data_IF_781800082410
#
_entry.id   IF_781800082410
#
_cell.length_a   1.000
_cell.length_b   1.000
_cell.length_c   1.000
_cell.angle_alpha   90.00
_cell.angle_beta   90.00
_cell.angle_gamma   90.00
#
_symmetry.space_group_name_H-M   'P 1'
#
loop_
_entity.id
_entity.type
_entity.pdbx_description
1 polymer ?
#
# COMPACT_ATOMS: atom_id res chain seq x y z
N UNK A 1 -8.77 -28.09 3.67
CA UNK A 1 -8.75 -26.93 3.19
C UNK A 1 -7.74 -26.98 2.02
N UNK A 2 -8.30 -25.87 0.71
CA UNK A 2 -7.30 -25.18 0.12
C UNK A 2 -5.97 -24.54 0.23
N UNK A 3 -5.08 -25.02 0.02
CA UNK A 3 -3.80 -24.70 -0.25
C UNK A 3 -3.39 -23.09 -0.63
N UNK A 4 -4.98 -22.63 -1.30
CA UNK A 4 -5.03 -20.98 -1.46
C UNK A 4 -5.23 -19.95 0.09
N UNK A 5 -6.21 -21.29 0.96
CA UNK A 5 -6.73 -20.65 2.08
C UNK A 5 -5.50 -20.67 2.57
N UNK A 6 -4.42 -21.24 3.12
CA UNK A 6 -3.70 -21.36 4.11
C UNK A 6 -2.56 -20.53 3.49
N UNK A 7 -2.29 -19.99 2.04
CA UNK A 7 -1.48 -18.83 1.83
C UNK A 7 -1.61 -17.64 2.10
N UNK A 8 -3.18 -17.17 2.67
CA UNK A 8 -3.41 -15.79 2.89
C UNK A 8 -3.29 -15.66 4.83
N UNK A 9 -3.25 -16.48 5.54
CA UNK A 9 -3.27 -16.92 6.76
C UNK A 9 -1.55 -16.66 7.01
N UNK A 10 -0.60 -16.76 6.60
CA UNK A 10 0.71 -16.71 5.76
C UNK A 10 0.73 -15.26 6.10
N UNK A 11 0.44 -14.48 4.97
CA UNK A 11 0.69 -13.37 4.56
C UNK A 11 -0.06 -12.19 5.43
N UNK A 12 -1.32 -12.28 5.94
CA UNK A 12 -1.72 -11.74 7.15
C UNK A 12 -1.26 -11.89 8.81
N UNK A 13 -0.63 -13.53 9.21
CA UNK A 13 0.23 -13.17 9.84
C UNK A 13 1.31 -12.50 9.88
N UNK A 14 2.34 -12.14 8.22
CA UNK A 14 3.60 -11.61 8.39
C UNK A 14 3.12 -9.78 8.65
N UNK A 15 1.86 -9.49 7.79
CA UNK A 15 1.54 -8.20 8.33
C UNK A 15 1.26 -7.55 9.82
N UNK A 16 0.68 -8.88 10.31
CA UNK A 16 0.26 -8.50 12.09
C UNK A 16 1.83 -8.83 12.62
N UNK A 17 3.28 -8.91 12.09
CA UNK A 17 4.22 -9.37 12.98
C UNK A 17 5.39 -8.47 12.23
N UNK A 18 6.13 -9.32 11.48
CA UNK A 18 7.78 -8.41 10.81
C UNK A 18 7.36 -7.41 9.86
N UNK A 19 6.12 -7.58 9.22
CA UNK A 19 5.97 -6.65 8.46
C UNK A 19 5.38 -4.73 9.07
N UNK A 20 4.69 -5.16 9.91
CA UNK A 20 4.09 -4.60 11.11
C UNK A 20 5.07 -3.26 12.12
N UNK A 21 6.32 -4.06 12.44
CA UNK A 21 7.24 -4.11 13.20
C UNK A 21 8.27 -2.59 12.06
N UNK A 22 8.28 -3.16 10.67
CA UNK A 22 9.06 -2.24 9.18
C UNK A 22 8.31 -1.16 8.99
N UNK A 23 7.06 -1.36 9.15
CA UNK A 23 6.18 -0.38 8.41
C UNK A 23 6.02 0.97 10.19
N UNK A 24 5.68 0.33 11.16
CA UNK A 24 6.14 0.82 12.62
C UNK A 24 7.32 1.66 12.79
N UNK A 25 7.84 1.01 12.49
CA UNK A 25 10.12 1.72 12.61
C UNK A 25 9.70 3.08 11.17
N UNK A 26 9.30 3.05 10.14
CA UNK A 26 9.61 3.62 9.45
C UNK A 26 8.06 4.50 8.92
N UNK A 27 7.54 4.51 9.71
CA UNK A 27 6.49 5.05 9.34
C UNK A 27 6.11 6.48 9.15
N UNK A 28 7.16 7.24 9.46
CA UNK A 28 7.01 8.83 9.84
C UNK A 28 7.86 9.12 8.05
N UNK A 29 8.44 8.27 7.42
CA UNK A 29 9.01 8.37 6.15
C UNK A 29 7.44 7.88 5.13
N UNK A 30 6.66 6.54 5.45
CA UNK A 30 5.64 6.00 4.86
C UNK A 30 4.54 7.15 4.85
N UNK A 31 3.99 7.43 5.83
CA UNK A 31 2.71 8.01 6.25
C UNK A 31 3.18 9.60 5.40
N UNK A 32 4.15 10.27 5.75
CA UNK A 32 4.65 11.56 5.36
C UNK A 32 4.52 12.01 4.31
N UNK A 33 5.22 10.66 3.28
CA UNK A 33 5.52 10.47 1.95
C UNK A 33 3.97 10.44 0.96
N UNK A 34 3.39 9.15 1.21
CA UNK A 34 2.42 8.93 0.60
C UNK A 34 0.90 9.61 1.15
N UNK A 35 1.16 10.96 1.94
CA UNK A 35 0.47 11.73 2.21
C UNK A 35 0.33 12.38 0.91
N UNK A 36 1.31 12.84 -0.27
CA UNK A 36 1.07 13.15 -1.47
C UNK A 36 0.02 12.82 -2.14
N UNK A 37 0.49 11.64 -2.31
CA UNK A 37 -0.92 10.29 -3.26
C UNK A 37 -1.70 10.40 -2.64
N UNK A 38 -2.59 10.17 -1.91
CA UNK A 38 -3.58 10.37 -0.63
C UNK A 38 -4.34 11.89 -1.27
N UNK A 39 -3.69 13.02 -0.77
CA UNK A 39 -4.08 14.51 -1.00
C UNK A 39 -4.70 14.02 -2.59
N UNK A 40 -3.66 14.30 -3.66
CA UNK A 40 -4.03 14.26 -4.59
C UNK A 40 -5.19 13.31 -5.22
N UNK A 41 -4.76 12.33 -5.10
CA UNK A 41 -6.17 11.36 -5.64
C UNK A 41 -7.91 11.97 -4.41
N UNK A 42 -7.53 11.83 -3.47
CA UNK A 42 -8.62 12.79 -2.98
C UNK A 42 -9.70 14.30 -3.47
N UNK A 43 -8.43 14.77 -2.91
CA UNK A 43 -8.70 16.12 -4.20
C UNK A 43 -9.39 15.81 -5.19
N UNK A 44 -8.76 14.98 -5.92
CA UNK A 44 -9.41 14.19 -7.75
C UNK A 44 -10.88 14.44 -7.89
N UNK A 45 -11.26 12.85 -6.57
CA UNK A 45 -12.25 12.53 -6.45
C UNK A 45 -13.28 13.20 -5.62
N UNK A 46 -13.24 13.86 -4.66
CA UNK A 46 -14.05 15.17 -4.14
C UNK A 46 -15.07 14.29 -3.25
N UNK A 47 -15.06 14.15 -2.10
CA UNK A 47 -16.02 13.60 -1.05
C UNK A 47 -17.18 14.29 -0.89
N UNK A 48 -18.47 14.53 -0.23
CA UNK A 48 -19.64 14.97 0.39
C UNK A 48 -20.00 14.95 1.47
N UNK A 49 -19.89 16.22 2.14
CA UNK A 49 -20.64 15.79 3.56
C UNK A 49 -21.88 14.45 2.91
N UNK A 50 -21.87 13.75 4.54
CA UNK A 50 -22.95 12.96 4.55
C UNK A 50 -22.50 11.66 4.12
N UNK A 51 -21.46 11.42 3.52
CA UNK A 51 -21.04 10.25 2.20
C UNK A 51 -20.41 9.17 3.52
N UNK A 52 -20.98 8.17 3.11
CA UNK A 52 -19.83 6.81 3.56
C UNK A 52 -18.80 6.50 3.03
N UNK A 53 -17.61 6.07 3.14
CA UNK A 53 -16.55 5.86 2.41
C UNK A 53 -15.91 4.63 3.47
N UNK A 54 -15.62 4.07 2.40
CA UNK A 54 -14.69 2.74 2.86
C UNK A 54 -13.44 2.89 2.57
N UNK A 55 -12.24 2.82 3.79
CA UNK A 55 -11.10 2.76 3.17
C UNK A 55 -10.21 1.63 3.32
N UNK A 56 -9.87 1.00 2.35
CA UNK A 56 -9.23 -0.53 2.35
C UNK A 56 -7.66 -0.74 2.58
N UNK A 57 -7.15 -1.36 3.32
CA UNK A 57 -6.02 -1.56 3.48
C UNK A 57 -5.44 -0.34 4.65
N UNK A 58 -5.89 0.17 5.70
CA UNK A 58 -6.11 1.29 5.85
C UNK A 58 -4.57 1.68 6.58
N UNK A 59 -4.10 0.64 7.29
CA UNK A 59 -3.03 0.82 7.96
C UNK A 59 -3.21 1.66 9.09
N UNK A 60 -2.35 2.61 9.34
CA UNK A 60 -2.46 3.53 10.50
C UNK A 60 -3.73 4.00 10.74
N UNK A 61 -4.15 4.53 9.34
CA UNK A 61 -5.55 5.20 9.73
C UNK A 61 -5.33 6.66 8.81
N UNK A 62 -4.61 6.50 8.59
CA UNK A 62 -4.33 8.58 8.41
C UNK A 62 -4.90 8.94 7.29
N UNK A 63 -5.48 8.27 6.26
CA UNK A 63 -6.11 8.54 5.12
C UNK A 63 -7.82 7.90 5.24
N UNK A 64 -8.28 7.27 6.34
CA UNK A 64 -9.70 7.03 6.86
C UNK A 64 -10.03 8.82 7.72
N UNK A 65 -8.63 8.84 8.59
CA UNK A 65 -9.26 10.36 9.58
C UNK A 65 -8.85 11.09 8.25
N UNK A 66 -8.30 11.52 7.09
CA UNK A 66 -8.77 12.40 6.84
C UNK A 66 -9.80 12.50 5.59
N UNK A 67 -10.34 11.31 5.33
CA UNK A 67 -11.38 11.43 4.60
C UNK A 67 -12.93 11.18 5.74
N UNK A 68 -12.96 10.99 7.13
CA UNK A 68 -13.80 11.17 7.86
C UNK A 68 -14.12 12.98 8.16
N UNK A 69 -12.94 13.50 8.15
CA UNK A 69 -13.16 15.31 8.41
C UNK A 69 -13.57 15.75 6.99
N UNK A 70 -13.40 15.41 5.41
CA UNK A 70 -14.03 15.77 4.57
C UNK A 70 -15.45 15.71 4.20
N UNK A 71 -15.88 14.14 4.84
CA UNK A 71 -17.12 13.64 4.91
C UNK A 71 -18.36 14.45 6.00
N UNK A 72 -17.42 15.08 6.87
CA UNK A 72 -18.18 15.96 7.90
C UNK A 72 -18.75 16.67 7.38
N UNK A 73 -20.19 17.51 7.79
CA UNK A 73 -21.14 16.81 9.30
C UNK A 73 -21.49 15.30 8.46
N UNK A 74 -22.11 14.39 9.34
CA UNK A 74 -22.99 13.41 8.77
C UNK A 74 -22.49 12.45 8.33
N UNK A 75 -21.72 12.28 7.82
CA UNK A 75 -21.00 11.21 7.04
C UNK A 75 -19.88 10.59 7.73
N UNK A 76 -19.30 9.19 7.22
CA UNK A 76 -18.54 8.45 8.37
C UNK A 76 -17.57 7.98 7.15
N UNK A 77 -16.11 7.54 7.70
CA UNK A 77 -14.90 6.59 7.01
C UNK A 77 -14.72 5.50 7.81
N UNK A 78 -14.78 4.88 6.98
CA UNK A 78 -14.28 3.15 7.46
C UNK A 78 -13.15 2.85 7.40
N UNK A 79 -12.03 2.46 7.65
CA UNK A 79 -11.31 1.62 7.97
C UNK A 79 -11.28 0.34 8.28
N UNK A 80 -10.94 -0.40 7.23
CA UNK A 80 -10.50 -2.05 6.67
C UNK A 80 -8.78 -2.19 6.86
N UNK A 81 -8.05 -3.10 7.65
CA UNK A 81 -6.74 -3.93 7.58
C UNK A 81 -7.15 -5.42 7.77
N UNK A 82 -6.44 -6.33 7.56
CA UNK A 82 -6.33 -7.58 8.22
C UNK A 82 -5.34 -8.09 9.53
N UNK A 83 -4.48 -6.66 9.77
CA UNK A 83 -3.81 -6.60 10.41
C UNK A 83 -3.97 -5.63 12.06
N UNK A 84 -4.30 -6.47 12.97
CA UNK A 84 -4.89 -6.21 14.03
C UNK A 84 -4.37 -5.27 14.82
N UNK A 85 -3.06 -5.48 14.87
CA UNK A 85 -2.12 -3.72 15.25
C UNK A 85 -2.19 -2.82 14.64
N UNK A 86 -2.24 -2.53 13.23
CA UNK A 86 -2.88 -1.51 12.46
C UNK A 86 -4.09 -0.46 13.14
N UNK A 87 -4.86 -1.92 12.93
CA UNK A 87 -6.59 -1.21 13.42
C UNK A 87 -6.44 -0.58 14.73
N UNK A 88 -5.66 -1.44 15.86
CA UNK A 88 -5.56 -0.99 17.10
C UNK A 88 -4.97 0.45 17.11
N UNK A 89 -3.91 0.74 16.18
CA UNK A 89 -3.25 2.44 16.54
C UNK A 89 -3.85 2.92 15.77
N UNK A 90 -4.61 2.82 14.91
CA UNK A 90 -5.53 3.73 13.46
C UNK A 90 -6.57 4.10 14.46
N UNK A 91 -7.23 3.19 15.46
CA UNK A 91 -8.31 3.42 16.39
C UNK A 91 -7.66 4.54 17.40
N UNK A 92 -6.97 4.63 18.11
CA UNK A 92 -6.27 4.80 19.30
C UNK A 92 -5.95 6.32 18.98
N UNK A 93 -5.63 6.77 17.64
CA UNK A 93 -4.98 7.81 16.76
C UNK A 93 -6.51 8.44 16.59
N UNK A 94 -7.48 8.06 15.95
CA UNK A 94 -8.20 8.83 15.82
C UNK A 94 -9.32 9.18 17.00
N UNK A 95 -9.11 8.53 17.96
CA UNK A 95 -9.21 9.24 19.17
C UNK A 95 -8.62 10.27 19.78
N UNK A 96 -6.74 9.97 19.61
CA UNK A 96 -6.20 10.90 20.25
C UNK A 96 -6.62 12.51 19.25
N UNK A 97 -7.11 12.63 18.24
CA UNK A 97 -7.27 13.28 17.58
C UNK A 97 -8.31 14.08 16.86
N UNK A 98 -9.76 13.36 17.81
CA UNK A 98 -10.75 13.64 18.37
C UNK A 98 -11.77 13.20 16.81
N UNK A 99 -11.41 12.12 16.28
CA UNK A 99 -12.15 12.16 14.82
C UNK A 99 -13.01 11.43 15.22
N UNK A 100 -14.38 11.41 15.83
CA UNK A 100 -15.04 10.24 15.94
C UNK A 100 -15.78 9.59 14.64
N UNK A 101 -15.74 10.30 13.58
CA UNK A 101 -16.48 9.32 12.80
C UNK A 101 -15.81 8.99 11.47
N UNK A 102 -14.13 8.57 12.46
CA UNK A 102 -13.38 7.67 11.63
C UNK A 102 -13.52 6.15 12.59
N UNK A 103 -14.09 5.46 12.00
CA UNK A 103 -13.93 4.00 12.60
C UNK A 103 -13.17 2.88 11.84
N UNK A 104 -13.20 1.70 12.67
CA UNK A 104 -11.83 0.82 11.88
C UNK A 104 -12.14 -0.84 12.49
N UNK A 105 -12.04 -1.92 11.59
CA UNK A 105 -12.46 -2.96 11.81
C UNK A 105 -11.27 -4.21 11.27
N UNK A 106 -11.34 -4.84 12.02
CA UNK A 106 -10.15 -5.95 11.24
C UNK A 106 -11.19 -6.61 10.53
N UNK A 107 -10.51 -7.17 9.31
CA UNK A 107 -11.17 -8.07 8.15
C UNK A 107 -10.29 -8.29 6.78
N UNK A 108 -10.12 -10.02 6.41
CA UNK A 108 -9.60 -9.48 5.40
C UNK A 108 -11.10 -9.25 3.89
N UNK A 109 -10.00 -8.35 3.07
CA UNK A 109 -10.97 -8.14 2.42
C UNK A 109 -11.34 -8.88 1.44
N UNK A 110 -10.72 -10.26 0.92
CA UNK A 110 -10.79 -11.30 0.02
C UNK A 110 -11.78 -12.22 0.71
N UNK A 111 -11.90 -12.10 2.03
CA UNK A 111 -13.06 -13.19 2.19
C UNK A 111 -14.36 -12.50 2.91
N UNK A 112 -14.29 -11.47 3.77
CA UNK A 112 -14.91 -11.19 4.98
C UNK A 112 -16.23 -9.86 4.65
N UNK A 113 -17.17 -10.63 5.59
CA UNK A 113 -18.24 -9.25 5.01
C UNK A 113 -17.51 -7.98 5.62
N UNK A 114 -17.54 -6.58 4.61
CA UNK A 114 -17.02 -5.61 4.86
C UNK A 114 -18.20 -4.49 5.21
N UNK A 115 -19.33 -4.54 5.94
CA UNK A 115 -20.44 -3.98 6.21
C UNK A 115 -20.60 -2.59 5.98
N UNK A 116 -20.86 -2.84 4.04
CA UNK A 116 -22.00 -1.63 3.45
C UNK A 116 -23.17 -1.78 3.76
N UNK A 117 -23.96 -0.73 2.42
CA UNK A 117 -23.49 -0.20 1.62
C UNK A 117 -22.62 1.01 2.03
N UNK A 118 -21.38 1.09 0.87
CA UNK A 118 -21.16 2.29 1.33
C UNK A 118 -21.22 2.90 -0.17
N UNK A 119 -21.29 4.61 -0.44
CA UNK A 119 -21.31 5.64 -1.52
C UNK A 119 -19.81 5.33 -2.38
N UNK A 120 -18.53 5.34 -1.23
CA UNK A 120 -17.13 5.24 -2.03
C UNK A 120 -16.26 4.31 -1.29
N UNK A 121 -15.66 3.59 -1.88
CA UNK A 121 -14.14 2.71 -1.25
C UNK A 121 -13.23 3.59 -2.26
N UNK A 122 -11.94 3.30 -1.44
CA UNK A 122 -10.72 3.98 -1.61
C UNK A 122 -9.76 3.27 -0.90
N UNK A 123 -8.74 2.68 -1.68
CA UNK A 123 -7.45 2.30 -1.04
C UNK A 123 -5.97 3.08 -1.83
N UNK A 124 -5.31 3.42 -0.64
CA UNK A 124 -4.17 3.70 -0.85
C UNK A 124 -2.86 2.70 -0.51
N UNK A 125 -2.29 1.93 -2.25
CA UNK A 125 -0.95 1.36 -1.53
C UNK A 125 -1.76 -0.54 -1.27
N UNK A 126 -2.44 -0.53 -0.81
CA UNK A 126 -3.38 -2.08 -0.17
C UNK A 126 -3.30 -2.85 -1.10
N UNK A 127 -4.40 -2.77 -2.19
CA UNK A 127 -4.50 -3.75 -2.96
C UNK A 127 -3.65 -4.79 -3.64
N UNK A 128 -2.96 -4.03 -3.53
CA UNK A 128 -1.32 -4.79 -4.54
C UNK A 128 -1.22 -6.45 -3.66
N UNK A 129 -1.17 -5.93 -2.91
CA UNK A 129 -0.98 -7.25 -1.70
C UNK A 129 -1.44 -8.41 -1.37
N UNK A 130 -2.92 -8.29 -2.19
CA UNK A 130 -3.97 -9.18 -2.22
C UNK A 130 -3.55 -10.39 -2.85
N UNK A 131 -3.75 -11.61 -2.33
CA UNK A 131 -3.49 -13.15 -3.19
C UNK A 131 -4.62 -13.73 -3.89
N UNK A 132 -5.54 -13.25 -3.57
CA UNK A 132 -7.07 -13.70 -4.48
C UNK A 132 -7.66 -12.23 -4.91
N UNK A 133 -7.09 -10.98 -5.66
CA UNK A 133 -7.36 -10.19 -5.93
C UNK A 133 -8.66 -9.56 -6.78
N UNK A 134 -9.17 -10.56 -7.67
CA UNK A 134 -9.99 -10.62 -7.95
C UNK A 134 -11.51 -11.06 -7.22
N UNK A 135 -11.13 -11.99 -6.09
CA UNK A 135 -12.21 -12.05 -5.05
C UNK A 135 -12.61 -10.93 -4.34
N UNK A 136 -11.28 -10.17 -3.87
CA UNK A 136 -11.43 -8.78 -3.60
C UNK A 136 -12.10 -7.81 -3.97
N UNK A 137 -11.43 -7.84 -5.34
CA UNK A 137 -12.72 -6.76 -6.03
C UNK A 137 -14.07 -7.09 -6.04
N UNK A 138 -14.59 -8.12 -6.44
CA UNK A 138 -15.59 -8.63 -6.24
C UNK A 138 -16.30 -8.28 -4.80
N UNK A 139 -15.88 -8.18 -3.69
CA UNK A 139 -16.19 -8.31 -2.17
C UNK A 139 -16.55 -6.87 -2.40
N UNK A 140 -15.13 -5.91 -2.58
CA UNK A 140 -15.20 -4.37 -2.56
C UNK A 140 -16.63 -3.77 -3.59
N UNK A 141 -17.08 -4.78 -4.78
CA UNK A 141 -17.98 -3.81 -5.49
C UNK A 141 -19.46 -4.47 -4.63
N UNK A 142 -19.54 -5.52 -4.12
CA UNK A 142 -20.98 -5.72 -3.26
C UNK A 142 -20.99 -4.91 -2.13
N UNK A 143 -20.09 -4.83 -1.44
CA UNK A 143 -20.13 -3.24 -0.53
C UNK A 143 -20.45 -2.12 -0.45
N UNK A 144 -20.62 -1.63 -2.15
CA UNK A 144 -21.00 -0.16 -2.84
C UNK A 144 -22.05 -0.72 -3.04
N UNK A 145 -22.86 0.47 -2.71
CA UNK A 145 -23.65 1.43 -3.36
C UNK A 145 -23.97 1.01 -5.03
N UNK A 146 -25.14 0.60 -5.38
CA UNK A 146 -25.51 1.03 -7.21
C UNK A 146 -24.71 2.50 -7.08
N UNK A 147 -24.12 2.70 -8.31
CA UNK A 147 -23.59 3.96 -8.63
C UNK A 147 -22.61 4.35 -8.20
N UNK A 148 -22.09 3.61 -6.77
CA UNK A 148 -21.00 3.87 -5.86
C UNK A 148 -19.48 3.93 -6.59
N UNK A 149 -18.37 4.23 -6.10
CA UNK A 149 -17.44 4.16 -6.51
C UNK A 149 -16.08 3.46 -6.31
N UNK A 150 -15.14 3.06 -6.56
CA UNK A 150 -13.96 2.45 -5.91
C UNK A 150 -12.54 3.52 -6.76
N UNK A 151 -11.85 3.71 -6.15
CA UNK A 151 -10.57 4.40 -6.16
C UNK A 151 -9.38 3.85 -5.30
N UNK A 152 -8.87 3.42 -6.34
CA UNK A 152 -7.43 2.69 -5.53
C UNK A 152 -5.97 3.46 -6.12
N UNK A 153 -5.28 3.63 -5.70
CA UNK A 153 -3.80 4.18 -5.84
C UNK A 153 -2.63 2.88 -5.43
N UNK A 154 -2.07 2.62 -6.82
CA UNK A 154 -0.80 1.55 -7.34
C UNK A 154 0.06 1.74 -7.73
N UNK A 155 1.02 1.66 -7.61
CA UNK A 155 2.37 1.55 -8.69
C UNK A 155 2.37 0.92 -9.95
N UNK A 156 2.52 2.05 -10.67
CA UNK A 156 3.43 2.14 -11.93
C UNK A 156 4.42 0.91 -11.91
N UNK A 157 4.99 0.76 -13.17
CA UNK A 157 6.33 -0.20 -13.32
C UNK A 157 7.54 0.15 -12.46
N UNK A 158 7.95 -1.21 -11.87
CA UNK A 158 9.10 -0.84 -11.26
C UNK A 158 10.10 0.11 -11.70
N UNK A 159 10.62 0.00 -12.70
CA UNK A 159 11.43 0.86 -13.30
C UNK A 159 11.00 2.40 -13.47
N UNK A 160 9.78 2.73 -13.50
CA UNK A 160 9.48 3.96 -13.22
C UNK A 160 9.02 4.65 -11.59
N UNK A 161 9.83 3.74 -11.09
CA UNK A 161 9.63 4.02 -9.54
C UNK A 161 11.68 4.05 -8.77
N UNK A 162 12.29 5.21 -9.29
CA UNK A 162 13.31 5.25 -8.83
C UNK A 162 14.01 5.13 -7.63
N UNK A 163 13.04 5.65 -6.96
CA UNK A 163 13.23 5.41 -5.09
C UNK A 163 13.36 4.40 -4.37
N UNK A 164 12.71 3.06 -5.47
CA UNK A 164 13.19 1.56 -5.06
C UNK A 164 13.59 0.92 -6.14
N UNK A 165 13.73 1.12 -7.39
CA UNK A 165 14.71 0.31 -8.37
C UNK A 165 15.97 0.86 -8.59
N UNK A 166 16.46 1.66 -8.36
CA UNK A 166 17.98 2.05 -7.88
C UNK A 166 18.70 1.07 -6.92
N UNK A 167 17.92 1.40 -5.67
CA UNK A 167 18.47 0.34 -4.70
C UNK A 167 18.36 -1.06 -4.65
N UNK A 168 17.07 -1.54 -5.29
CA UNK A 168 16.75 -3.14 -6.08
C UNK A 168 18.02 -3.51 -6.57
N UNK A 169 18.52 -2.66 -8.04
CA UNK A 169 19.55 -3.08 -9.25
C UNK A 169 20.66 -2.61 -8.22
N UNK A 170 20.97 -2.00 -7.10
CA UNK A 170 22.52 -1.69 -6.52
C UNK A 170 22.86 -3.16 -5.57
N UNK A 171 21.62 -3.61 -4.95
CA UNK A 171 21.70 -5.02 -4.32
C UNK A 171 21.79 -6.66 -5.09
N UNK A 172 20.91 -6.36 -6.23
CA UNK A 172 21.02 -7.34 -7.20
C UNK A 172 22.60 -7.38 -7.76
N UNK A 173 23.16 -6.16 -7.42
CA UNK A 173 24.32 -6.29 -7.80
C UNK A 173 25.65 -6.92 -8.00
N UNK A 174 24.69 -7.02 -6.10
CA UNK A 174 25.91 -7.81 -5.16
C UNK A 174 25.75 -8.44 -4.63
N UNK A 175 24.75 -9.68 -4.40
CA UNK A 175 23.71 -10.39 -3.66
C UNK A 175 23.19 -11.50 -4.62
N UNK A 176 23.60 -12.90 -4.85
CA UNK A 176 23.79 -13.73 -5.31
C UNK A 176 22.33 -13.97 -5.84
N UNK A 177 21.88 -14.62 -7.10
CA UNK A 177 20.40 -15.02 -6.90
C UNK A 177 20.33 -16.57 -6.28
N UNK A 178 19.58 -15.97 -5.28
CA UNK A 178 18.82 -17.38 -4.45
C UNK A 178 17.72 -17.46 -5.25
N UNK A 179 18.05 -19.02 -5.38
CA UNK A 179 16.73 -20.46 -5.89
C UNK A 179 15.75 -20.56 -5.47
N UNK A 180 14.66 -19.74 -5.92
CA UNK A 180 12.79 -19.85 -5.19
C UNK A 180 12.58 -21.17 -4.21
N UNK A 181 13.52 -22.13 -4.43
CA UNK A 181 13.25 -23.33 -3.44
C UNK A 181 13.43 -23.04 -1.93
N UNK A 182 14.32 -22.01 -1.44
CA UNK A 182 14.21 -21.74 -0.06
C UNK A 182 13.55 -20.86 0.51
N UNK A 183 12.22 -20.49 -0.10
CA UNK A 183 11.82 -19.29 0.60
C UNK A 183 11.11 -20.04 1.75
N UNK A 184 11.53 -18.97 2.81
CA UNK A 184 10.78 -19.25 4.16
C UNK A 184 9.17 -18.59 3.77
N UNK A 185 8.37 -19.26 4.84
CA UNK A 185 6.65 -18.85 4.61
C UNK A 185 6.52 -17.50 4.76
N UNK A 186 7.26 -16.66 4.94
CA UNK A 186 7.01 -15.19 5.38
C UNK A 186 7.32 -14.40 4.12
N UNK A 187 5.92 -13.79 3.28
CA UNK A 187 5.79 -13.04 2.34
C UNK A 187 4.71 -12.17 2.62
N UNK A 188 4.87 -11.10 2.10
CA UNK A 188 3.64 -10.05 1.88
C UNK A 188 2.55 -9.94 0.82
N UNK A 189 2.08 -10.96 0.39
CA UNK A 189 1.68 -11.55 -1.18
C UNK A 189 2.36 -11.05 -2.51
N UNK A 190 1.67 -11.00 -3.42
CA UNK A 190 2.13 -10.75 -4.44
C UNK A 190 3.09 -9.83 -4.77
N UNK A 191 3.17 -8.56 -4.00
CA UNK A 191 4.27 -7.31 -3.70
C UNK A 191 3.65 -6.09 -4.16
N UNK A 192 4.64 -5.21 -4.20
CA UNK A 192 4.46 -4.08 -4.38
C UNK A 192 3.71 -3.62 -6.10
N UNK A 193 4.09 -3.94 -6.90
CA UNK A 193 4.36 -4.06 -8.37
C UNK A 193 3.25 -5.29 -8.90
N UNK A 194 2.53 -5.83 -7.94
CA UNK A 194 1.35 -6.93 -8.66
C UNK A 194 0.50 -6.30 -9.75
N UNK A 195 0.04 -4.71 -9.22
CA UNK A 195 -1.09 -4.48 -10.11
C UNK A 195 -0.46 -3.22 -10.89
N UNK A 196 0.39 -3.21 -11.36
CA UNK A 196 1.44 -2.68 -12.01
C UNK A 196 0.92 -1.90 -13.83
N UNK A 197 0.36 -3.35 -14.36
CA UNK A 197 -0.38 -2.98 -15.24
C UNK A 197 -1.72 -2.98 -15.90
N UNK A 198 -2.06 -1.46 -16.04
CA UNK A 198 -3.27 -1.16 -16.76
C UNK A 198 -4.40 -1.96 -17.38
N UNK A 199 -3.76 -3.15 -18.24
CA UNK A 199 -4.26 -3.79 -18.94
C UNK A 199 -5.20 -4.94 -18.01
N UNK A 200 -4.24 -5.61 -17.25
CA UNK A 200 -4.88 -6.49 -16.62
C UNK A 200 -5.41 -5.74 -14.98
N UNK A 201 -5.14 -4.89 -14.66
CA UNK A 201 -6.27 -4.35 -13.38
C UNK A 201 -7.29 -4.19 -14.00
N UNK A 202 -7.13 -3.48 -15.35
CA UNK A 202 -8.66 -3.70 -16.10
C UNK A 202 -9.65 -4.36 -15.95
N UNK A 203 -8.53 -6.07 -16.40
CA UNK A 203 -9.55 -6.76 -17.16
C UNK A 203 -10.29 -7.62 -15.38
N UNK A 204 -9.44 -7.38 -14.39
CA UNK A 204 -9.61 -7.65 -13.27
C UNK A 204 -10.86 -7.04 -12.69
N UNK A 205 -11.05 -5.87 -13.21
CA UNK A 205 -12.08 -4.50 -12.21
C UNK A 205 -12.99 -5.02 -12.97
N UNK A 206 -13.39 -5.31 -14.54
CA UNK A 206 -14.54 -5.92 -15.18
C UNK A 206 -14.56 -7.29 -14.82
N UNK A 207 -14.16 -8.10 -14.42
CA UNK A 207 -14.37 -9.33 -14.07
C UNK A 207 -14.66 -9.30 -12.58
N UNK A 208 -14.60 -8.37 -12.09
CA UNK A 208 -15.67 -8.01 -10.84
C UNK A 208 -16.82 -7.83 -11.07
N UNK A 209 -17.35 -6.96 -11.97
CA UNK A 209 -18.02 -6.56 -12.40
C UNK A 209 -18.32 -4.37 -12.18
N UNK A 210 -17.73 -4.21 -12.19
CA UNK A 210 -17.03 -2.80 -12.47
C UNK A 210 -16.99 -1.95 -13.76
N UNK A 211 -17.39 -0.80 -13.98
CA UNK A 211 -17.63 -0.48 -14.46
C UNK A 211 -16.76 1.28 -15.48
N UNK A 212 -16.56 1.63 -15.94
CA UNK A 212 -16.44 3.10 -16.42
C UNK A 212 -14.81 3.25 -15.64
N UNK A 213 -13.80 2.17 -16.06
CA UNK A 213 -12.70 2.22 -15.53
C UNK A 213 -11.71 3.12 -16.13
N UNK A 214 -10.61 3.80 -14.89
CA UNK A 214 -10.32 4.75 -15.94
C UNK A 214 -9.08 4.87 -14.97
N UNK A 215 -7.31 4.94 -15.59
CA UNK A 215 -6.19 5.34 -14.99
C UNK A 215 -6.18 6.65 -15.32
N UNK A 216 -5.56 7.55 -14.52
CA UNK A 216 -4.91 8.59 -14.24
C UNK A 216 -2.95 8.47 -13.60
N UNK A 217 -2.08 8.96 -14.83
CA UNK A 217 -0.98 8.72 -13.90
C UNK A 217 -0.87 10.32 -12.94
N UNK A 218 0.08 9.72 -11.99
CA UNK A 218 0.80 10.41 -11.01
C UNK A 218 2.06 10.08 -10.18
N UNK A 219 2.83 11.22 -10.61
CA UNK A 219 4.06 11.40 -10.63
C UNK A 219 4.41 12.20 -9.17
N UNK A 220 4.91 11.96 -8.52
CA UNK A 220 5.47 13.10 -7.19
C UNK A 220 6.94 12.25 -6.79
N UNK A 221 8.20 12.88 -6.40
CA UNK A 221 9.48 12.58 -5.32
C UNK A 221 8.84 12.07 -4.12
N UNK A 222 9.36 10.87 -3.44
CA UNK A 222 8.82 10.54 -2.14
C UNK A 222 10.00 10.79 -1.19
N UNK A 223 9.81 10.89 0.00
CA UNK A 223 11.02 10.62 1.05
C UNK A 223 11.49 9.62 0.97
N UNK A 224 12.18 9.03 1.19
CA UNK A 224 13.42 8.17 1.03
C UNK A 224 14.23 8.18 2.99
N UNK A 225 14.59 8.92 3.33
CA UNK A 225 14.96 9.85 4.84
C UNK A 225 15.11 11.06 4.71
N UNK A 226 15.36 11.74 6.37
CA UNK A 226 15.50 12.64 6.88
C UNK A 226 16.88 12.77 6.87
N UNK A 227 17.83 12.23 6.66
CA UNK A 227 19.54 12.18 6.87
C UNK A 227 19.52 10.57 5.49
N UNK A 228 20.82 10.68 4.90
CA UNK A 228 21.30 9.76 3.93
C UNK A 228 21.19 8.60 4.58
N UNK A 229 22.04 8.23 6.25
CA UNK A 229 22.30 7.31 6.56
C UNK A 229 20.43 6.27 6.88
N UNK A 230 19.47 7.59 7.02
CA UNK A 230 17.84 6.81 7.00
C UNK A 230 17.92 6.39 5.73
N UNK A 231 18.24 7.09 4.73
CA UNK A 231 17.42 6.68 3.40
C UNK A 231 18.29 5.22 3.11
N UNK A 232 19.53 5.29 3.31
CA UNK A 232 20.24 3.48 3.14
C UNK A 232 19.31 2.71 4.10
N UNK A 233 19.16 2.73 5.30
CA UNK A 233 18.50 1.75 6.23
C UNK A 233 17.23 1.55 5.50
N UNK A 234 16.00 2.52 5.25
CA UNK A 234 15.30 2.27 4.72
C UNK A 234 15.25 1.05 3.94
N UNK A 235 15.86 1.70 2.55
CA UNK A 235 16.13 0.32 1.56
C UNK A 235 16.28 -0.51 1.90
N UNK A 236 17.55 -0.63 2.16
CA UNK A 236 17.53 -1.93 2.87
C UNK A 236 16.38 -3.08 4.05
N UNK A 237 16.10 -2.21 4.78
CA UNK A 237 14.87 -2.40 5.15
C UNK A 237 13.30 -2.88 4.83
N UNK A 238 12.98 -2.33 3.49
CA UNK A 238 11.67 -2.11 3.17
C UNK A 238 11.47 -2.47 1.35
N UNK A 239 10.60 -2.62 0.69
CA UNK A 239 10.73 -2.89 -0.94
C UNK A 239 11.77 -4.06 -1.39
N UNK A 240 11.91 -3.93 -2.38
CA UNK A 240 12.80 -5.09 -3.30
C UNK A 240 13.71 -5.65 -2.69
N UNK A 241 14.98 -4.47 -2.35
CA UNK A 241 16.44 -4.54 -2.11
C UNK A 241 16.56 -5.08 -0.73
N UNK A 242 14.84 -4.86 0.36
CA UNK A 242 15.04 -5.54 1.62
C UNK A 242 15.19 -6.87 1.29
N UNK A 243 13.58 -7.05 0.27
CA UNK A 243 13.75 -8.40 0.26
C UNK A 243 14.50 -9.34 0.15
N UNK A 244 15.43 -9.09 -0.91
CA UNK A 244 16.44 -9.55 -1.54
C UNK A 244 17.99 -9.94 -0.37
N UNK A 245 18.11 -9.17 0.49
CA UNK A 245 18.73 -9.04 1.32
C UNK A 245 18.50 -9.71 2.30
N UNK A 246 17.08 -10.05 2.81
CA UNK A 246 16.13 -11.12 3.43
C UNK A 246 16.46 -12.62 3.23
N UNK A 247 15.89 -12.82 1.69
CA UNK A 247 16.26 -14.11 1.16
C UNK A 247 17.61 -14.60 0.96
N UNK A 248 18.39 -14.02 1.01
CA UNK A 248 19.85 -14.24 0.66
C UNK A 248 20.43 -14.75 2.45
N UNK A 249 19.29 -14.65 3.35
CA UNK A 249 19.97 -14.75 4.55
C UNK A 249 21.02 -14.39 5.10
N UNK A 250 21.83 -15.44 5.55
CA UNK A 250 23.56 -14.83 6.39
C UNK A 250 24.13 -13.85 5.34
N UNK A 251 23.93 -14.80 4.35
CA UNK A 251 25.29 -14.41 3.27
C UNK A 251 24.56 -12.88 2.98
N UNK A 252 23.35 -12.44 2.94
CA UNK A 252 22.66 -10.94 2.48
C UNK A 252 23.54 -10.46 3.57
N UNK A 253 22.94 -10.90 5.20
CA UNK A 253 23.86 -10.23 5.99
C UNK A 253 25.24 -9.82 6.15
N UNK A 254 26.16 -10.71 5.46
CA UNK A 254 27.43 -10.64 5.65
C UNK A 254 27.72 -9.82 4.52
N UNK A 255 27.04 -9.20 3.54
CA UNK A 255 27.06 -8.64 2.78
C UNK A 255 26.62 -6.94 2.50
N UNK A 256 26.08 -6.82 3.41
CA UNK A 256 25.17 -5.02 4.45
C UNK A 256 26.62 -4.32 4.12
N UNK A 257 27.90 -4.57 4.49
CA UNK A 257 28.71 -3.26 4.75
C UNK A 257 28.85 -2.89 3.36
N UNK A 258 28.85 -3.83 2.51
CA UNK A 258 29.62 -3.94 1.00
C UNK A 258 28.18 -2.62 0.05
N UNK A 259 26.72 -3.55 0.61
CA UNK A 259 25.75 -3.02 0.00
C UNK A 259 25.47 -1.43 0.63
N UNK A 260 25.92 -1.35 1.60
CA UNK A 260 25.86 0.31 2.33
C UNK A 260 26.58 1.06 1.66
N UNK A 261 27.75 0.52 1.03
CA UNK A 261 28.56 1.76 0.05
C UNK A 261 28.10 2.13 -1.20
N UNK A 262 27.77 0.61 -2.16
CA UNK A 262 27.13 0.77 -3.30
C UNK A 262 25.45 1.62 -3.15
N UNK A 263 24.42 1.52 -2.23
CA UNK A 263 23.55 2.44 -2.00
C UNK A 263 23.88 4.05 -2.09
N UNK A 264 25.13 4.41 -0.85
CA UNK A 264 25.59 5.73 -0.56
C UNK A 264 25.76 6.23 -1.80
N UNK A 265 26.93 5.87 -2.66
CA UNK A 265 26.91 5.93 -3.90
C UNK A 265 25.68 6.69 -4.89
N UNK A 266 24.89 5.56 -5.04
CA UNK A 266 23.92 5.05 -6.36
C UNK A 266 22.90 6.41 -5.62
N UNK A 267 22.43 6.47 -4.39
CA UNK A 267 21.46 7.31 -3.93
C UNK A 267 22.00 8.67 -3.53
N UNK A 268 23.31 8.98 -4.11
CA UNK A 268 23.74 10.38 -3.76
C UNK A 268 22.34 11.37 -4.33
N UNK A 269 22.55 10.87 -5.55
CA UNK A 269 21.65 11.70 -7.26
C UNK A 269 20.12 12.18 -6.35
N UNK A 270 19.46 11.69 -5.16
CA UNK A 270 18.30 12.13 -4.83
C UNK A 270 18.68 12.40 -3.12
N UNK A 271 20.12 13.28 -2.87
CA UNK A 271 19.95 14.41 -2.00
C UNK A 271 19.97 15.49 -2.36
N UNK A 272 18.94 16.39 -1.30
CA UNK A 272 18.58 17.38 -1.47
C UNK A 272 19.38 18.18 -0.38
N UNK A 273 19.46 19.87 -0.80
CA UNK A 273 20.39 20.91 -0.30
C UNK A 273 20.33 20.64 1.74
N UNK A 274 19.49 20.00 1.85
CA UNK A 274 18.66 20.14 3.52
C UNK A 274 19.86 18.49 3.74
N UNK A 275 19.94 17.51 3.12
CA UNK A 275 20.46 16.61 3.59
C UNK A 275 19.38 15.58 3.88
N UNK A 276 17.85 15.89 3.19
CA UNK A 276 16.91 14.70 2.95
C UNK A 276 17.42 14.11 1.42
N UNK A 277 17.15 13.00 1.49
CA UNK A 277 16.70 11.92 0.44
C UNK A 277 15.70 11.45 -0.56
N UNK A 278 14.92 12.30 -1.89
CA UNK A 278 13.59 12.48 -2.42
C UNK A 278 13.94 11.41 -3.45
N UNK A 279 13.03 10.42 -3.86
CA UNK A 279 12.92 9.94 -5.18
C UNK A 279 12.34 9.85 -5.80
N UNK A 280 12.23 9.95 -7.35
CA UNK A 280 10.60 9.85 -8.29
C UNK A 280 9.83 8.79 -7.89
N UNK A 281 8.96 8.79 -7.69
CA UNK A 281 7.51 7.57 -7.77
C UNK A 281 6.64 7.75 -9.07
N UNK A 282 6.25 7.04 -9.11
CA UNK A 282 4.98 6.85 -10.05
C UNK A 282 3.83 5.96 -9.69
N UNK A 283 2.63 6.49 -9.61
CA UNK A 283 1.55 5.63 -9.62
C UNK A 283 0.15 5.72 -10.49
N UNK A 284 -0.42 4.62 -10.19
CA UNK A 284 -1.59 4.72 -11.23
C UNK A 284 -2.99 5.15 -9.85
N UNK A 285 -3.49 6.45 -10.38
CA UNK A 285 -4.60 6.03 -10.03
C UNK A 285 -6.08 5.92 -10.10
N UNK A 286 -6.50 5.08 -10.21
CA UNK A 286 -7.60 3.79 -10.79
C UNK A 286 -8.64 4.02 -10.02
N UNK A 287 -9.61 4.69 -11.06
CA UNK A 287 -11.54 4.88 -10.95
C UNK A 287 -12.06 3.53 -11.42
N UNK A 288 -13.05 3.41 -10.96
CA UNK A 288 -14.08 2.44 -10.99
C UNK A 288 -15.27 2.52 -10.44
N UNK A 289 -16.75 2.27 -11.37
CA UNK A 289 -17.86 2.65 -10.88
C UNK A 289 -19.06 0.60 -10.90
N UNK A 290 -19.36 0.81 -9.69
CA UNK A 290 -20.56 0.10 -9.12
C UNK A 290 -21.62 0.30 -10.28
N UNK A 291 -22.31 -0.86 -11.26
CA UNK A 291 -23.59 -0.34 -12.09
C UNK A 291 -24.51 0.24 -11.37
N UNK A 292 -25.09 1.18 -11.73
CA UNK A 292 -26.85 0.69 -11.11
C UNK A 292 -27.35 -0.20 -11.80
N UNK A 293 -28.27 -0.58 -11.43
CA UNK A 293 -29.27 -1.60 -11.49
C UNK A 293 -30.11 -1.24 -12.81
N UNK A 294 -29.85 -1.55 -13.44
CA UNK A 294 -31.24 -1.60 -14.93
C UNK A 294 -32.37 -1.80 -14.69
#
# INVERSE_FOLDING_TARGET
MNAAVADNDVIIKAWNTVLYQKFQRYRHLLVDSLIRHSDAALNFRGYAPGERVLDIGCGFGDSTRRIARMVAPGGEAIGVDCAENFIRDATNEARSEGVDNARFFVADVQADELRGPYDHAFARFGTMFFDLPGAAMRNIRSALKPGGTFTQIVWRKREENPWVFVAEQCVRAIVPVVSHEQTDQVHCGPGPFSMAGPDMVSAMLRGAGFERIAFERYDCDLCMGRSFDEAIQFAMALGPAGEIIRLAGEEGEALKPQIVVALREALTQFVRADGSVWGPSSAWFVTAVNPRAH
#
